data_IF_176783770962
#
_entry.id   IF_176783770962
#
_cell.length_a   1.000
_cell.length_b   1.000
_cell.length_c   1.000
_cell.angle_alpha   90.00
_cell.angle_beta   90.00
_cell.angle_gamma   90.00
#
_symmetry.space_group_name_H-M   'P 1'
#
loop_
_entity.id
_entity.type
_entity.pdbx_description
1 polymer ?
#
# COMPACT_ATOMS: atom_id res chain seq x y z
N UNK A 1 60.65 39.02 -22.55
CA UNK A 1 60.76 37.68 -23.50
C UNK A 1 59.78 38.12 -24.46
N UNK A 2 60.17 37.95 -25.29
CA UNK A 2 58.50 37.85 -26.75
C UNK A 2 58.42 36.42 -26.94
N UNK A 3 56.95 36.66 -26.75
CA UNK A 3 56.05 35.69 -27.00
C UNK A 3 56.12 35.38 -28.41
N UNK A 4 56.91 34.29 -29.19
CA UNK A 4 56.42 34.10 -30.90
C UNK A 4 55.95 33.21 -30.52
N UNK A 5 54.52 33.73 -31.22
CA UNK A 5 53.36 32.95 -31.36
C UNK A 5 53.82 32.21 -32.57
N UNK A 6 53.45 30.87 -32.64
CA UNK A 6 53.53 30.18 -33.62
C UNK A 6 52.49 30.36 -34.25
N UNK A 7 52.46 29.77 -35.66
CA UNK A 7 51.05 29.23 -36.42
C UNK A 7 50.26 28.05 -35.60
N UNK A 8 50.75 27.22 -34.86
CA UNK A 8 50.76 25.93 -34.47
C UNK A 8 49.23 26.17 -33.03
N UNK A 9 50.47 27.05 -32.87
CA UNK A 9 49.56 27.88 -30.92
C UNK A 9 48.09 28.65 -31.16
N UNK A 10 48.05 28.97 -32.77
CA UNK A 10 47.17 29.92 -33.38
C UNK A 10 46.09 29.13 -33.41
N UNK A 11 46.58 28.13 -34.06
CA UNK A 11 45.56 26.91 -34.25
C UNK A 11 44.86 26.40 -33.54
N UNK A 12 45.71 25.55 -32.58
CA UNK A 12 45.01 25.34 -31.05
C UNK A 12 44.23 26.08 -30.47
N UNK A 13 44.61 27.23 -30.53
CA UNK A 13 43.75 28.22 -29.44
C UNK A 13 41.87 28.26 -30.69
N UNK A 14 42.46 28.35 -31.64
CA UNK A 14 40.53 28.62 -33.07
C UNK A 14 40.21 27.13 -32.30
N UNK A 15 41.29 26.26 -32.39
CA UNK A 15 40.58 24.95 -32.77
C UNK A 15 39.22 24.39 -30.86
N UNK A 16 40.18 24.89 -30.41
CA UNK A 16 39.82 25.25 -28.50
C UNK A 16 38.33 25.97 -28.77
N UNK A 17 38.47 27.10 -29.46
CA UNK A 17 37.62 27.72 -29.40
C UNK A 17 36.26 27.21 -29.72
N UNK A 18 36.50 26.66 -30.88
CA UNK A 18 35.60 25.87 -31.70
C UNK A 18 34.96 24.89 -31.02
N UNK A 19 35.93 23.91 -30.51
CA UNK A 19 35.29 22.81 -29.35
C UNK A 19 34.10 23.36 -28.17
N UNK A 20 34.51 24.47 -27.58
CA UNK A 20 33.85 25.15 -26.89
C UNK A 20 32.22 25.50 -26.79
N UNK A 21 31.70 25.67 -28.29
CA UNK A 21 30.70 25.18 -28.80
C UNK A 21 29.76 24.26 -28.28
N UNK A 22 30.02 22.87 -28.88
CA UNK A 22 29.40 21.82 -28.65
C UNK A 22 29.69 21.28 -27.24
N UNK A 23 30.82 21.23 -26.78
CA UNK A 23 30.70 21.38 -24.69
C UNK A 23 29.89 22.18 -24.33
N UNK A 24 29.52 23.41 -24.57
CA UNK A 24 28.69 24.11 -24.06
C UNK A 24 27.30 23.91 -24.55
N UNK A 25 27.07 23.62 -25.68
CA UNK A 25 25.63 22.92 -26.08
C UNK A 25 25.31 21.30 -25.37
N UNK A 26 26.10 21.09 -25.12
CA UNK A 26 25.69 19.70 -24.23
C UNK A 26 25.33 19.69 -22.90
N UNK A 27 26.38 20.94 -22.47
CA UNK A 27 26.17 21.28 -21.08
C UNK A 27 24.58 22.01 -20.68
N UNK A 28 24.26 22.50 -21.80
CA UNK A 28 22.99 23.35 -21.78
C UNK A 28 22.18 22.39 -21.70
N UNK A 29 21.49 21.59 -23.03
CA UNK A 29 21.25 20.66 -22.89
C UNK A 29 21.03 19.68 -22.29
N UNK A 30 21.74 19.36 -21.30
CA UNK A 30 21.55 18.52 -19.64
C UNK A 30 20.94 19.04 -18.97
N UNK A 31 21.09 20.47 -18.75
CA UNK A 31 20.83 21.11 -17.40
C UNK A 31 19.06 21.81 -17.88
N UNK A 32 18.84 21.79 -18.87
CA UNK A 32 18.01 21.96 -19.81
C UNK A 32 16.77 20.76 -19.03
N UNK A 33 17.31 19.60 -19.51
CA UNK A 33 16.19 18.40 -19.39
C UNK A 33 16.11 18.25 -17.34
N UNK A 34 17.22 18.06 -16.75
CA UNK A 34 17.21 18.41 -15.50
C UNK A 34 16.20 19.13 -15.10
N UNK A 35 15.85 20.53 -15.58
CA UNK A 35 15.00 21.51 -14.84
C UNK A 35 13.75 20.74 -15.42
N UNK A 36 13.28 20.76 -16.47
CA UNK A 36 11.86 20.32 -16.69
C UNK A 36 11.91 19.22 -16.15
N UNK A 37 12.60 18.22 -15.84
CA UNK A 37 12.47 16.66 -15.32
C UNK A 37 12.28 17.33 -13.77
N UNK A 38 12.76 17.68 -12.82
CA UNK A 38 12.35 18.38 -11.83
C UNK A 38 10.76 19.00 -11.64
N UNK A 39 10.69 19.78 -12.86
CA UNK A 39 9.35 20.71 -12.84
C UNK A 39 8.19 19.78 -13.29
N UNK A 40 8.12 18.85 -13.95
CA UNK A 40 7.39 17.48 -14.15
C UNK A 40 7.06 16.63 -12.85
N UNK A 41 7.89 16.27 -12.30
CA UNK A 41 7.97 15.95 -10.65
C UNK A 41 7.55 16.40 -9.71
N UNK A 42 7.51 17.67 -9.92
CA UNK A 42 7.05 18.58 -8.41
C UNK A 42 5.37 18.63 -8.93
N UNK A 43 4.99 19.04 -10.43
CA UNK A 43 3.86 19.28 -10.95
C UNK A 43 2.73 17.68 -10.34
N UNK A 44 3.55 16.16 -10.35
CA UNK A 44 2.88 15.22 -10.14
C UNK A 44 2.43 15.23 -8.99
N UNK A 45 3.86 15.51 -7.65
CA UNK A 45 3.61 15.35 -6.69
C UNK A 45 2.31 16.66 -6.22
N UNK A 46 2.60 17.39 -6.78
CA UNK A 46 1.25 18.82 -6.39
C UNK A 46 0.23 18.40 -6.43
N UNK A 47 -0.05 17.63 -7.99
CA UNK A 47 -1.81 16.53 -7.94
C UNK A 47 -1.94 15.58 -7.22
N UNK A 48 -1.12 14.67 -6.67
CA UNK A 48 -1.15 13.92 -6.42
C UNK A 48 -1.78 14.20 -4.57
N UNK A 49 -0.68 15.09 -4.29
CA UNK A 49 -1.30 15.86 -2.91
C UNK A 49 -2.74 16.49 -2.66
N UNK A 50 -3.22 17.12 -4.16
CA UNK A 50 -4.62 17.89 -3.93
C UNK A 50 -5.40 17.22 -4.10
N UNK A 51 -5.20 16.06 -5.04
CA UNK A 51 -6.48 14.31 -5.74
C UNK A 51 -6.34 14.10 -4.01
N UNK A 52 -4.68 13.54 -2.86
CA UNK A 52 -5.22 12.97 -1.94
C UNK A 52 -5.65 14.09 -0.40
N UNK A 53 -5.60 15.73 -1.17
CA UNK A 53 -6.41 16.32 0.29
C UNK A 53 -7.98 16.37 -0.45
N UNK A 54 -8.06 16.40 -1.44
CA UNK A 54 -9.54 16.44 -1.67
C UNK A 54 -10.61 15.67 -1.20
N UNK A 55 -9.57 14.29 -1.01
CA UNK A 55 -10.34 13.14 -0.99
C UNK A 55 -10.47 12.50 0.52
N UNK A 56 -9.13 13.11 1.08
CA UNK A 56 -9.41 13.21 2.67
C UNK A 56 -10.86 13.93 3.27
N UNK A 57 -11.35 15.01 2.45
CA UNK A 57 -12.29 15.68 3.23
C UNK A 57 -13.71 15.47 2.57
N UNK A 58 -13.74 14.32 1.98
CA UNK A 58 -14.79 13.46 1.61
C UNK A 58 -14.82 12.33 2.08
N UNK A 59 -15.09 12.16 4.24
CA UNK A 59 -15.02 11.02 4.36
C UNK A 59 -16.16 10.13 3.77
N UNK A 60 -17.48 10.72 3.00
CA UNK A 60 -18.38 10.13 3.15
C UNK A 60 -18.56 9.50 1.54
N UNK A 61 -17.12 9.49 0.83
CA UNK A 61 -16.81 8.61 -0.43
C UNK A 61 -16.48 7.16 -0.05
N UNK A 62 -15.88 7.29 1.59
CA UNK A 62 -15.16 5.99 1.39
C UNK A 62 -16.19 5.19 2.57
N UNK A 63 -17.31 6.19 3.71
CA UNK A 63 -18.35 5.25 4.30
C UNK A 63 -19.04 4.54 3.57
N UNK A 64 -19.37 4.74 2.23
CA UNK A 64 -20.59 3.89 1.99
C UNK A 64 -19.67 2.34 1.35
N UNK A 65 -18.41 1.85 1.54
CA UNK A 65 -17.79 0.68 0.94
C UNK A 65 -16.55 -0.04 2.19
N UNK A 66 -16.16 0.79 2.64
CA UNK A 66 -15.02 0.09 3.66
C UNK A 66 -15.19 0.34 4.74
N UNK A 67 -15.68 1.04 5.66
CA UNK A 67 -15.65 1.08 6.92
C UNK A 67 -16.93 0.31 8.05
N UNK A 68 -17.44 0.04 7.21
CA UNK A 68 -19.12 -0.17 7.88
C UNK A 68 -20.01 -1.27 6.75
N UNK A 69 -19.83 -2.75 6.93
CA UNK A 69 -20.70 -3.44 5.70
C UNK A 69 -21.88 -3.44 6.81
N UNK A 70 -22.98 -2.55 7.11
CA UNK A 70 -24.03 -2.50 7.67
C UNK A 70 -24.89 -3.88 7.91
N UNK A 71 -24.20 -4.92 6.97
CA UNK A 71 -24.51 -6.63 7.01
C UNK A 71 -23.04 -7.58 6.99
N UNK A 72 -22.74 -7.47 7.92
CA UNK A 72 -21.31 -8.00 8.39
C UNK A 72 -22.08 -9.87 7.55
N UNK A 73 -20.80 -10.10 6.72
CA UNK A 73 -21.74 -11.35 5.60
C UNK A 73 -20.53 -12.56 6.36
N UNK A 74 -21.61 -13.63 7.28
CA UNK A 74 -20.89 -14.76 7.81
C UNK A 74 -20.18 -15.34 6.68
N UNK A 75 -18.80 -15.36 7.37
CA UNK A 75 -18.36 -16.65 6.54
C UNK A 75 -17.07 -15.59 5.66
N UNK A 76 -17.44 -14.24 5.67
CA UNK A 76 -16.19 -13.53 4.90
C UNK A 76 -15.47 -12.64 5.06
N UNK A 77 -16.78 -11.63 6.11
CA UNK A 77 -16.38 -10.43 6.93
C UNK A 77 -15.88 -11.12 7.89
N UNK A 78 -14.51 -10.53 8.65
CA UNK A 78 -14.19 -10.71 10.11
C UNK A 78 -14.24 -9.51 10.84
N UNK A 79 -15.43 -9.30 11.62
CA UNK A 79 -15.55 -8.51 12.94
C UNK A 79 -15.45 -9.07 13.88
N UNK A 80 -14.64 -7.83 14.53
CA UNK A 80 -14.09 -8.06 15.96
C UNK A 80 -14.93 -6.96 16.88
N UNK A 81 -15.71 -7.40 17.48
CA UNK A 81 -16.93 -6.81 18.02
C UNK A 81 -15.80 -5.96 19.55
N UNK A 82 -16.04 -4.61 20.67
CA UNK A 82 -15.27 -4.49 21.60
C UNK A 82 -15.95 -5.16 23.01
N UNK A 83 -14.65 -5.92 23.14
CA UNK A 83 -15.47 -6.60 24.71
C UNK A 83 -15.20 -5.67 25.88
N UNK A 84 -15.65 -6.08 26.81
CA UNK A 84 -15.61 -5.34 27.88
C UNK A 84 -14.74 -5.13 29.02
N UNK A 85 -14.31 -6.60 28.69
CA UNK A 85 -12.92 -6.88 29.81
C UNK A 85 -12.36 -7.94 28.64
N UNK A 86 -10.69 -7.88 29.31
CA UNK A 86 -9.71 -8.29 28.92
C UNK A 86 -9.98 -10.02 28.98
N UNK A 87 -9.88 -11.07 28.30
CA UNK A 87 -9.85 -12.42 27.96
C UNK A 87 -8.74 -13.02 28.37
N UNK A 88 -8.82 -13.58 29.64
CA UNK A 88 -7.89 -14.34 29.73
C UNK A 88 -7.17 -15.31 28.82
N UNK A 89 -5.66 -15.47 28.82
CA UNK A 89 -5.20 -16.55 27.83
C UNK A 89 -5.01 -18.03 28.72
N UNK A 90 -5.99 -18.62 29.34
CA UNK A 90 -5.49 -19.80 30.32
C UNK A 90 -6.10 -20.80 29.82
N UNK A 91 -6.69 -21.16 28.36
CA UNK A 91 -6.98 -22.24 27.81
C UNK A 91 -8.87 -22.16 28.62
N UNK A 92 -9.25 -21.36 29.45
CA UNK A 92 -10.76 -21.75 29.36
C UNK A 92 -11.24 -20.73 28.69
N UNK A 93 -12.91 -21.02 28.18
CA UNK A 93 -13.57 -20.29 27.38
C UNK A 93 -14.87 -19.77 28.15
N UNK A 94 -14.21 -19.27 29.46
CA UNK A 94 -15.78 -18.97 30.14
C UNK A 94 -15.83 -17.62 29.99
N UNK A 95 -15.12 -16.73 29.41
CA UNK A 95 -14.65 -15.02 29.55
C UNK A 95 -15.13 -14.81 28.07
N UNK A 96 -15.88 -15.98 27.14
CA UNK A 96 -16.30 -15.88 25.64
C UNK A 96 -18.07 -16.11 25.83
N UNK A 97 -18.52 -16.32 27.05
CA UNK A 97 -19.59 -17.14 26.91
C UNK A 97 -20.62 -15.67 26.93
N UNK A 98 -20.47 -14.91 27.32
CA UNK A 98 -21.34 -13.36 27.38
C UNK A 98 -21.45 -12.90 25.81
N UNK A 99 -20.53 -13.38 24.75
CA UNK A 99 -20.84 -13.32 23.60
C UNK A 99 -21.06 -14.25 22.48
N UNK A 100 -21.31 -15.32 23.32
CA UNK A 100 -21.61 -16.84 22.43
C UNK A 100 -22.35 -16.68 21.09
N UNK A 101 -23.32 -15.53 21.28
CA UNK A 101 -24.07 -15.34 20.07
C UNK A 101 -23.73 -14.61 18.76
N UNK A 102 -22.56 -14.40 18.91
CA UNK A 102 -21.40 -13.71 18.24
C UNK A 102 -20.33 -14.62 17.86
N UNK A 103 -20.28 -16.35 18.15
CA UNK A 103 -19.51 -17.35 17.53
C UNK A 103 -20.01 -17.75 15.88
N UNK A 104 -18.76 -17.74 15.42
CA UNK A 104 -18.99 -18.40 14.18
C UNK A 104 -19.00 -19.86 13.86
N UNK A 105 -19.36 -20.71 13.48
CA UNK A 105 -19.18 -21.71 13.04
C UNK A 105 -18.89 -22.58 11.97
N UNK A 106 -17.95 -23.18 11.58
CA UNK A 106 -17.30 -23.37 10.41
C UNK A 106 -17.07 -24.96 9.57
N UNK A 107 -17.66 -24.88 8.96
CA UNK A 107 -18.11 -26.69 8.47
C UNK A 107 -17.88 -26.32 6.73
N UNK A 108 -18.74 -27.71 6.57
CA UNK A 108 -19.51 -27.73 4.96
C UNK A 108 -19.49 -26.63 4.17
N UNK A 109 -20.33 -25.59 5.23
CA UNK A 109 -21.09 -24.51 4.09
C UNK A 109 -20.24 -23.21 3.89
N UNK A 110 -18.89 -22.96 4.42
CA UNK A 110 -18.16 -22.31 4.80
C UNK A 110 -16.96 -22.41 4.05
N UNK A 111 -17.11 -23.53 2.70
CA UNK A 111 -16.15 -24.19 2.04
C UNK A 111 -15.83 -22.81 0.75
N UNK A 112 -14.67 -21.93 0.64
CA UNK A 112 -14.50 -21.18 -0.43
C UNK A 112 -14.01 -21.66 -1.77
N UNK A 113 -13.19 -22.75 -1.70
CA UNK A 113 -12.55 -23.84 -2.25
C UNK A 113 -12.05 -24.61 -2.74
N UNK A 114 -12.44 -26.09 -3.54
CA UNK A 114 -11.61 -27.38 -3.56
C UNK A 114 -11.06 -28.00 -4.17
N UNK A 115 -9.87 -28.02 -3.77
CA UNK A 115 -8.94 -28.25 -4.88
C UNK A 115 -8.65 -29.91 -5.90
N UNK A 116 -9.82 -30.87 -5.48
CA UNK A 116 -9.87 -32.25 -5.32
C UNK A 116 -10.96 -32.43 -6.47
N UNK A 117 -10.77 -32.42 -7.93
CA UNK A 117 -11.65 -33.10 -9.09
C UNK A 117 -11.83 -34.16 -8.33
N UNK A 118 -11.24 -35.27 -7.94
CA UNK A 118 -11.95 -36.75 -7.38
C UNK A 118 -12.88 -36.80 -6.56
N UNK A 119 -13.56 -35.87 -5.76
CA UNK A 119 -14.17 -36.05 -4.63
C UNK A 119 -15.59 -35.77 -5.42
N UNK A 120 -16.52 -36.30 -5.53
CA UNK A 120 -18.15 -36.05 -6.11
C UNK A 120 -19.03 -35.40 -4.33
N UNK A 121 -18.14 -35.10 -3.57
CA UNK A 121 -18.83 -34.38 -2.12
C UNK A 121 -17.70 -34.24 -1.53
N UNK A 122 -16.66 -33.25 -1.40
CA UNK A 122 -15.95 -33.02 -0.18
C UNK A 122 -16.44 -32.45 1.33
N UNK A 123 -17.24 -33.33 1.93
CA UNK A 123 -17.51 -33.12 3.20
C UNK A 123 -16.18 -32.89 3.53
N UNK A 124 -16.19 -31.47 4.66
CA UNK A 124 -14.53 -31.44 5.31
C UNK A 124 -15.23 -32.19 6.21
N UNK A 125 -13.75 -32.44 6.77
CA UNK A 125 -13.62 -33.26 7.96
C UNK A 125 -13.52 -32.43 9.21
N UNK A 126 -12.89 -31.24 9.03
CA UNK A 126 -12.80 -29.75 10.83
C UNK A 126 -13.64 -28.90 10.46
N UNK A 127 -14.09 -29.11 11.51
CA UNK A 127 -15.20 -28.84 11.87
C UNK A 127 -15.36 -27.36 13.15
N UNK A 128 -14.68 -26.38 13.12
CA UNK A 128 -13.91 -25.29 14.54
C UNK A 128 -15.08 -24.04 14.87
N UNK A 129 -15.15 -23.40 16.07
CA UNK A 129 -16.31 -22.69 16.28
C UNK A 129 -15.26 -21.47 16.75
N UNK A 130 -15.45 -19.99 15.89
CA UNK A 130 -14.21 -19.29 15.45
C UNK A 130 -15.07 -17.51 16.27
N UNK A 131 -14.31 -16.97 16.84
CA UNK A 131 -14.81 -15.77 17.53
C UNK A 131 -13.39 -15.06 17.49
N UNK A 132 -13.79 -13.54 17.51
CA UNK A 132 -12.79 -12.64 17.67
C UNK A 132 -13.30 -11.36 18.11
N UNK A 133 -12.51 -10.78 19.39
CA UNK A 133 -12.83 -9.78 19.85
C UNK A 133 -11.83 -8.86 20.48
N UNK A 134 -12.26 -7.32 20.62
CA UNK A 134 -11.15 -6.18 20.02
C UNK A 134 -11.58 -5.68 22.07
N UNK A 135 -10.15 -5.73 22.92
CA UNK A 135 -10.25 -5.18 24.09
C UNK A 135 -8.75 -3.62 24.34
N UNK A 136 -9.28 -3.07 23.89
CA UNK A 136 -8.34 -1.67 23.89
C UNK A 136 -7.66 -2.06 22.47
N UNK A 137 -6.05 -1.76 22.70
CA UNK A 137 -4.92 -2.45 21.74
C UNK A 137 -4.90 -3.87 21.03
N UNK A 138 -5.39 -4.19 22.32
CA UNK A 138 -5.48 -6.15 22.26
C UNK A 138 -6.68 -7.14 21.16
N UNK A 139 -6.04 -7.79 20.14
CA UNK A 139 -7.01 -8.40 19.45
C UNK A 139 -7.10 -10.13 20.27
N UNK A 140 -8.43 -10.95 20.38
CA UNK A 140 -8.43 -11.73 21.20
C UNK A 140 -9.14 -12.83 19.86
N UNK A 141 -8.78 -13.80 19.82
CA UNK A 141 -9.66 -14.98 19.04
C UNK A 141 -9.40 -16.64 19.82
N UNK A 142 -10.51 -17.28 19.63
CA UNK A 142 -10.74 -18.84 19.99
C UNK A 142 -11.37 -19.17 18.66
N UNK A 143 -10.68 -20.65 18.67
CA UNK A 143 -11.16 -21.51 17.46
C UNK A 143 -11.56 -23.07 18.32
#
# INVERSE_FOLDING_TARGET
>A
MRFRFSIRLQLLVLSLFLFAIPYLGYKYVWELEQYLRIGQEQTMIGTARAVATALHERPALFDSQSAYLKNVRPGTDLYAPPIQYPIQLDGELNDWQRIDHLVASYGSDEVVETYTKTLANPNPTLRFKHMVGRYGQFLYAMF
#
